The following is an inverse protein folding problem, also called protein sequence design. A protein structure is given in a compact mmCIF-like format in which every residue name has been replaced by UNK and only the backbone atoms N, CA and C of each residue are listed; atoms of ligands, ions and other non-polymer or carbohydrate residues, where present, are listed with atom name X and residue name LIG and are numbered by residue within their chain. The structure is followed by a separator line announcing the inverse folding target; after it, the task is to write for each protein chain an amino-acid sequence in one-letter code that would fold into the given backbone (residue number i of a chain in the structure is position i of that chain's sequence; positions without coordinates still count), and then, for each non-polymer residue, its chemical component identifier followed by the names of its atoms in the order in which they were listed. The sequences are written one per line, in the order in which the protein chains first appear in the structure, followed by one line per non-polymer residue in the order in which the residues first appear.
data_IF_374161839401
#
_entry.id   IF_374161839401
#
_cell.length_a   1.000
_cell.length_b   1.000
_cell.length_c   1.000
_cell.angle_alpha   90.00
_cell.angle_beta   90.00
_cell.angle_gamma   90.00
#
_symmetry.space_group_name_H-M   'P 1'
#
loop_
_entity.id
_entity.type
_entity.pdbx_description
1 polymer ?
#
# COMPACT_ATOMS: atom_id res chain seq x y z
N UNK A 1 -30.30 -12.24 21.21
CA UNK A 1 -29.04 -12.26 21.10
C UNK A 1 -28.33 -11.22 20.15
N UNK A 2 -27.48 -10.33 20.02
CA UNK A 2 -26.66 -9.63 19.38
C UNK A 2 -25.84 -10.51 18.73
N UNK A 3 -25.65 -10.87 17.50
CA UNK A 3 -24.20 -11.41 16.94
C UNK A 3 -23.33 -10.57 16.87
N UNK A 4 -22.23 -10.40 17.98
CA UNK A 4 -21.47 -9.57 17.89
C UNK A 4 -20.89 -9.09 16.53
N UNK A 5 -20.15 -8.36 16.26
CA UNK A 5 -19.87 -7.71 15.26
C UNK A 5 -18.57 -9.04 14.47
N UNK A 6 -18.50 -9.73 13.54
CA UNK A 6 -18.00 -10.41 12.98
C UNK A 6 -16.22 -10.13 12.81
N UNK A 7 -15.46 -10.72 13.90
CA UNK A 7 -14.25 -10.21 14.05
C UNK A 7 -13.60 -11.44 12.99
N UNK A 8 -13.38 -10.63 11.54
CA UNK A 8 -12.75 -10.65 10.56
C UNK A 8 -11.49 -10.51 11.39
N UNK A 9 -10.88 -11.64 11.10
CA UNK A 9 -9.27 -11.48 11.30
C UNK A 9 -8.62 -10.83 9.86
N UNK A 10 -7.74 -9.83 10.54
CA UNK A 10 -6.52 -9.50 9.36
C UNK A 10 -5.77 -9.71 8.89
N UNK A 11 -5.82 -10.03 7.40
CA UNK A 11 -5.04 -10.76 6.66
C UNK A 11 -3.44 -10.07 6.46
N UNK A 12 -2.64 -10.96 5.78
CA UNK A 12 -1.27 -10.04 6.22
C UNK A 12 -1.21 -8.87 4.95
N UNK A 13 0.04 -8.44 5.55
CA UNK A 13 -0.56 -6.80 4.47
C UNK A 13 -0.12 -7.09 2.72
N UNK A 14 0.66 -8.45 2.55
CA UNK A 14 1.36 -9.20 1.27
C UNK A 14 0.18 -9.87 0.53
N UNK A 15 -1.13 -9.85 1.59
CA UNK A 15 -2.08 -10.62 0.57
C UNK A 15 -2.95 -8.96 0.75
N UNK A 16 -3.10 -7.85 0.68
CA UNK A 16 -3.64 -6.84 0.69
C UNK A 16 -3.02 -6.11 -0.72
N UNK A 17 -2.13 -5.81 -0.68
CA UNK A 17 -1.01 -5.82 -1.77
C UNK A 17 -1.15 -6.31 -3.07
N UNK A 18 -0.87 -7.82 -2.73
CA UNK A 18 -1.49 -8.55 -4.01
C UNK A 18 -2.88 -8.41 -4.75
N UNK A 19 -3.93 -8.60 -3.66
CA UNK A 19 -5.47 -8.40 -3.71
C UNK A 19 -5.55 -7.02 -5.18
N UNK A 20 -4.91 -5.95 -4.79
CA UNK A 20 -4.83 -4.50 -4.52
C UNK A 20 -3.95 -4.56 -6.98
N UNK A 21 -2.65 -6.03 -6.61
CA UNK A 21 -2.05 -6.07 -8.03
C UNK A 21 -3.47 -6.96 -9.01
N UNK A 22 -3.68 -7.79 -8.20
CA UNK A 22 -4.60 -8.58 -9.23
C UNK A 22 -6.01 -7.67 -9.47
N UNK A 23 -6.27 -7.25 -8.88
CA UNK A 23 -7.23 -5.94 -9.26
C UNK A 23 -7.06 -5.24 -10.21
N UNK A 24 -5.33 -4.13 -10.28
CA UNK A 24 -5.10 -3.54 -11.41
C UNK A 24 -4.53 -4.74 -12.63
N UNK A 25 -4.08 -5.79 -12.56
CA UNK A 25 -3.93 -7.07 -13.72
C UNK A 25 -4.95 -7.01 -14.73
N UNK A 26 -6.11 -7.14 -13.75
CA UNK A 26 -7.35 -7.82 -13.96
C UNK A 26 -8.08 -6.99 -15.08
N UNK A 27 -7.77 -5.56 -14.55
CA UNK A 27 -8.38 -4.31 -15.48
C UNK A 27 -7.75 -4.22 -16.69
N UNK A 28 -6.70 -4.19 -16.95
CA UNK A 28 -5.32 -3.57 -18.03
C UNK A 28 -5.11 -4.79 -18.60
N UNK A 29 -4.60 -5.91 -18.12
CA UNK A 29 -3.84 -6.99 -18.05
C UNK A 29 -4.57 -8.29 -18.24
N UNK A 30 -5.84 -8.57 -18.42
CA UNK A 30 -6.48 -9.83 -17.92
C UNK A 30 -6.22 -11.19 -18.64
N UNK A 31 -5.30 -11.18 -19.76
CA UNK A 31 -4.52 -12.42 -20.32
C UNK A 31 -3.34 -12.65 -19.39
N UNK A 32 -3.05 -11.80 -18.28
CA UNK A 32 -2.58 -12.64 -17.34
C UNK A 32 -2.83 -12.97 -16.16
N UNK A 33 -4.21 -13.38 -16.10
CA UNK A 33 -4.99 -14.03 -15.22
C UNK A 33 -4.84 -15.30 -15.30
N UNK A 34 -4.97 -16.34 -14.55
CA UNK A 34 -5.03 -17.76 -14.34
C UNK A 34 -6.59 -18.15 -15.31
N UNK A 35 -6.98 -19.26 -15.91
CA UNK A 35 -7.93 -18.93 -16.46
C UNK A 35 -8.95 -19.77 -15.37
N UNK A 36 -8.14 -20.39 -14.52
CA UNK A 36 -8.93 -20.95 -13.06
C UNK A 36 -7.91 -20.77 -11.78
N UNK A 37 -8.15 -19.54 -10.92
CA UNK A 37 -7.62 -19.47 -9.78
C UNK A 37 -7.18 -20.40 -8.84
N UNK A 38 -6.20 -20.87 -8.13
CA UNK A 38 -5.98 -21.59 -7.08
C UNK A 38 -6.58 -21.23 -5.95
N UNK A 39 -8.19 -21.53 -5.83
CA UNK A 39 -8.46 -21.12 -4.68
C UNK A 39 -7.94 -21.70 -3.07
N UNK A 40 -7.60 -22.91 -3.31
CA UNK A 40 -7.11 -24.18 -2.19
C UNK A 40 -5.78 -23.66 -2.01
N UNK A 41 -5.35 -23.46 -3.29
CA UNK A 41 -3.82 -22.81 -2.27
C UNK A 41 -3.66 -21.21 -1.48
N UNK A 42 -4.58 -20.55 -1.87
CA UNK A 42 -4.97 -19.47 -1.22
C UNK A 42 -6.01 -19.30 0.35
N UNK A 43 -6.64 -20.70 0.11
CA UNK A 43 -7.61 -20.75 1.20
C UNK A 43 -6.20 -21.09 2.37
N UNK A 44 -5.49 -22.15 1.86
CA UNK A 44 -4.83 -22.35 2.34
C UNK A 44 -3.10 -21.50 3.11
N UNK A 45 -3.11 -20.54 2.41
CA UNK A 45 -2.44 -19.30 2.79
C UNK A 45 -3.11 -18.28 4.00
N UNK A 46 -4.39 -17.69 3.69
CA UNK A 46 -5.48 -17.43 4.27
C UNK A 46 -4.92 -18.02 6.01
N UNK A 47 -5.93 -19.32 5.95
CA UNK A 47 -5.66 -20.11 6.82
C UNK A 47 -4.54 -20.24 7.87
N UNK A 48 -3.34 -20.72 7.28
CA UNK A 48 -2.07 -20.41 7.77
C UNK A 48 -1.88 -18.98 8.31
N UNK A 49 -2.06 -17.93 7.60
CA UNK A 49 -1.29 -16.65 8.27
C UNK A 49 -2.67 -15.83 9.39
N UNK A 50 -3.36 -16.74 9.46
CA UNK A 50 -4.78 -16.01 10.66
C UNK A 50 -4.60 -17.00 11.55
N UNK A 51 -3.96 -17.78 11.51
CA UNK A 51 -4.33 -19.16 12.82
C UNK A 51 -3.08 -19.89 12.62
N UNK A 52 -2.77 -20.83 11.44
CA UNK A 52 -1.28 -21.34 11.79
C UNK A 52 -0.58 -21.00 12.20
N UNK A 53 0.22 -19.85 11.83
CA UNK A 53 1.36 -18.88 12.46
C UNK A 53 1.62 -18.98 14.13
N UNK A 54 0.41 -18.66 14.66
CA UNK A 54 0.10 -18.44 16.07
C UNK A 54 0.39 -19.88 16.81
N UNK A 55 -0.51 -21.27 16.42
CA UNK A 55 -0.21 -22.77 16.70
C UNK A 55 0.77 -22.90 16.74
N UNK A 56 1.75 -22.74 15.17
CA UNK A 56 3.26 -22.86 15.11
C UNK A 56 3.92 -22.69 16.64
N UNK A 57 3.58 -21.09 16.75
CA UNK A 57 4.68 -20.10 17.38
C UNK A 57 4.48 -20.85 19.13
N UNK A 58 2.84 -20.64 19.70
CA UNK A 58 2.53 -21.49 20.68
C UNK A 58 3.18 -23.23 20.64
N UNK A 59 3.60 -23.60 19.92
CA UNK A 59 4.31 -25.02 20.32
C UNK A 59 5.65 -24.85 20.23
N UNK A 60 6.59 -24.16 19.18
CA UNK A 60 8.11 -23.60 19.03
C UNK A 60 8.32 -22.40 19.42
N UNK A 61 8.36 -21.79 20.33
CA UNK A 61 8.59 -20.13 20.28
C UNK A 61 10.02 -19.93 19.96
N UNK A 62 11.02 -20.97 20.54
CA UNK A 62 12.42 -20.83 19.90
C UNK A 62 12.81 -20.84 17.96
N UNK A 63 12.18 -21.33 17.12
CA UNK A 63 12.44 -21.94 15.75
C UNK A 63 11.44 -20.19 15.55
N UNK A 64 10.41 -20.10 15.78
CA UNK A 64 10.07 -18.68 15.10
C UNK A 64 11.31 -16.93 16.07
N UNK A 65 11.37 -17.31 17.33
CA UNK A 65 12.67 -16.11 17.80
C UNK A 65 13.45 -16.14 16.86
N UNK A 66 14.39 -17.44 16.55
CA UNK A 66 15.24 -17.72 15.47
C UNK A 66 15.62 -17.08 14.12
N UNK A 67 14.24 -17.20 13.55
CA UNK A 67 13.88 -16.87 12.44
C UNK A 67 13.94 -14.70 12.49
N UNK A 68 13.20 -14.77 13.33
CA UNK A 68 13.31 -13.22 13.77
C UNK A 68 14.84 -12.38 13.95
N UNK A 69 15.44 -13.52 14.50
CA UNK A 69 16.73 -12.73 15.06
C UNK A 69 17.45 -13.08 13.76
N UNK A 70 17.36 -14.06 12.54
CA UNK A 70 18.57 -14.04 11.45
C UNK A 70 17.50 -13.23 10.99
N UNK A 71 16.06 -12.32 10.72
CA UNK A 71 15.85 -11.59 9.98
C UNK A 71 16.72 -10.33 10.68
N UNK A 72 16.57 -9.86 11.65
CA UNK A 72 17.08 -9.05 12.66
C UNK A 72 18.46 -9.04 12.03
N UNK A 73 19.42 -9.68 11.80
CA UNK A 73 20.72 -9.38 11.37
C UNK A 73 21.30 -8.82 9.92
N UNK A 74 20.14 -9.02 8.76
CA UNK A 74 19.79 -7.91 8.00
C UNK A 74 19.50 -6.35 8.28
N UNK A 75 19.21 -6.19 9.37
CA UNK A 75 18.91 -4.89 9.73
C UNK A 75 20.07 -3.80 9.61
N UNK A 76 21.01 -4.08 9.96
CA UNK A 76 22.70 -3.26 9.90
C UNK A 76 22.22 -2.73 8.47
N UNK A 77 22.50 -3.73 7.49
CA UNK A 77 22.76 -3.38 5.94
C UNK A 77 21.47 -2.10 5.63
N UNK A 78 20.13 -2.80 6.04
CA UNK A 78 19.10 -1.94 5.45
C UNK A 78 19.09 0.00 6.11
N UNK A 79 19.46 -0.33 7.48
CA UNK A 79 19.86 0.74 8.38
C UNK A 79 20.72 1.77 7.47
N UNK A 80 22.18 1.05 7.02
CA UNK A 80 23.01 1.51 5.93
C UNK A 80 23.15 2.14 4.87
N UNK A 81 21.99 1.34 3.94
CA UNK A 81 21.19 1.71 2.70
C UNK A 81 20.14 3.10 2.80
N UNK A 82 19.84 3.11 3.92
CA UNK A 82 18.50 4.15 4.23
C UNK A 82 19.04 5.30 4.59
N UNK A 83 20.36 5.33 5.31
CA UNK A 83 20.98 6.49 5.65
C UNK A 83 21.27 7.00 4.01
N UNK A 84 22.54 6.00 3.37
CA UNK A 84 22.43 6.64 1.91
C UNK A 84 21.59 7.21 1.19
N UNK A 85 20.35 6.84 1.38
CA UNK A 85 18.99 7.48 0.64
C UNK A 85 18.53 8.47 1.01
N UNK A 86 18.98 8.76 2.42
CA UNK A 86 18.67 10.08 3.05
C UNK A 86 19.69 11.17 2.57
N UNK A 87 20.91 10.48 3.01
CA UNK A 87 21.82 11.44 1.75
C UNK A 87 21.55 11.64 0.40
N UNK A 88 21.36 11.13 -0.33
CA UNK A 88 20.99 10.71 -1.73
C UNK A 88 19.64 12.43 -1.68
N UNK A 89 18.76 11.94 -0.88
CA UNK A 89 17.78 12.62 -0.93
C UNK A 89 17.90 14.45 -0.36
N UNK A 90 19.19 14.83 0.68
CA UNK A 90 19.22 15.77 1.00
C UNK A 90 19.77 16.71 -0.20
N UNK A 91 20.60 15.81 -1.05
CA UNK A 91 21.63 16.55 -2.22
C UNK A 91 20.51 17.44 -2.95
N UNK A 92 19.18 16.52 -2.86
CA UNK A 92 18.16 17.33 -4.17
C UNK A 92 17.08 18.02 -3.76
N UNK A 93 17.52 19.05 -2.21
CA UNK A 93 16.47 19.42 -1.76
C UNK A 93 15.24 19.02 -1.66
N UNK A 94 15.01 17.26 -1.13
CA UNK A 94 13.95 16.78 -1.15
C UNK A 94 12.73 17.13 0.14
N UNK A 95 11.82 17.46 -0.45
CA UNK A 95 10.61 17.77 0.37
C UNK A 95 9.61 16.34 0.33
N UNK A 96 9.72 15.95 1.42
CA UNK A 96 7.91 14.78 2.03
C UNK A 96 6.89 15.47 1.65
N UNK A 97 6.72 16.57 1.73
CA UNK A 97 5.20 17.07 1.20
C UNK A 97 5.07 17.13 -0.11
N UNK A 98 5.47 16.79 -1.00
CA UNK A 98 5.68 17.20 -2.33
C UNK A 98 6.18 15.73 -3.05
N UNK A 99 5.50 14.90 -2.54
CA UNK A 99 5.72 13.22 -3.08
C UNK A 99 5.71 13.43 -4.39
N UNK A 100 4.52 13.62 -5.07
CA UNK A 100 4.15 13.86 -6.54
C UNK A 100 5.43 14.55 -7.30
N UNK A 101 6.25 15.33 -6.87
CA UNK A 101 6.85 15.91 -7.75
C UNK A 101 7.86 15.06 -7.81
N UNK A 102 8.43 14.11 -7.26
CA UNK A 102 9.40 13.28 -6.54
C UNK A 102 9.86 12.52 -7.99
N UNK A 103 10.62 12.73 -8.93
CA UNK A 103 10.74 12.27 -10.21
C UNK A 103 12.20 10.98 -9.92
N UNK A 104 11.72 10.12 -10.57
CA UNK A 104 13.13 8.66 -11.12
C UNK A 104 13.73 9.37 -12.22
N UNK A 105 15.60 9.82 -12.48
CA UNK A 105 16.27 9.38 -13.49
C UNK A 105 16.43 8.31 -13.72
N UNK A 106 16.77 7.30 -14.80
CA UNK A 106 17.58 6.38 -15.46
C UNK A 106 18.94 7.18 -15.32
N UNK A 107 19.76 6.57 -15.00
CA UNK A 107 21.54 6.62 -15.54
C UNK A 107 21.52 5.89 -16.82
N UNK A 108 23.05 6.22 -17.49
CA UNK A 108 23.27 5.33 -18.34
C UNK A 108 24.01 3.93 -18.31
N UNK A 109 23.51 3.71 -16.86
CA UNK A 109 24.66 2.09 -16.16
C UNK A 109 23.54 1.64 -16.20
N UNK A 110 22.32 1.90 -16.51
CA UNK A 110 21.26 1.17 -16.28
C UNK A 110 21.15 -0.27 -17.29
N UNK A 111 20.92 -1.39 -17.17
CA UNK A 111 21.00 -2.40 -18.04
C UNK A 111 19.72 -2.48 -18.98
N UNK A 112 20.02 -2.73 -20.55
CA UNK A 112 18.91 -3.00 -21.17
C UNK A 112 17.62 -3.83 -20.40
N UNK A 113 17.91 -5.03 -19.93
CA UNK A 113 16.90 -5.42 -19.18
C UNK A 113 16.18 -5.02 -17.90
N UNK A 114 16.63 -4.18 -17.71
CA UNK A 114 15.96 -3.19 -16.31
C UNK A 114 15.16 -1.77 -17.60
N UNK A 115 15.59 -1.71 -18.48
CA UNK A 115 15.25 -0.33 -19.11
C UNK A 115 13.71 -1.15 -20.14
N UNK A 116 13.33 -2.36 -20.09
CA UNK A 116 12.47 -3.61 -20.85
C UNK A 116 10.98 -2.90 -20.55
N UNK A 117 10.79 -2.00 -21.83
CA UNK A 117 9.35 -1.37 -22.03
C UNK A 117 9.78 0.34 -21.11
N UNK A 118 10.71 0.26 -20.94
CA UNK A 118 11.22 2.49 -20.84
C UNK A 118 12.00 2.86 -21.46
N UNK A 119 11.41 4.23 -22.22
CA UNK A 119 13.05 4.34 -22.74
C UNK A 119 14.08 5.46 -22.01
N UNK A 120 13.93 5.07 -20.69
CA UNK A 120 14.66 6.12 -19.66
C UNK A 120 14.02 7.65 -19.56
N UNK A 121 13.11 7.81 -19.54
CA UNK A 121 12.56 9.11 -19.87
C UNK A 121 12.13 9.17 -18.23
N UNK A 122 12.25 10.52 -17.89
CA UNK A 122 12.09 10.65 -16.18
C UNK A 122 10.22 10.45 -15.96
N UNK A 123 10.37 9.91 -14.67
CA UNK A 123 8.61 9.44 -14.39
C UNK A 123 8.91 9.72 -12.96
N UNK A 124 7.80 9.60 -12.26
CA UNK A 124 7.00 9.26 -10.72
C UNK A 124 7.86 8.64 -10.29
N UNK A 125 8.73 9.03 -8.86
CA UNK A 125 8.78 8.00 -8.29
C UNK A 125 8.54 6.64 -7.65
N UNK A 126 7.61 7.03 -7.15
CA UNK A 126 6.40 6.28 -6.54
C UNK A 126 6.25 4.44 -7.69
N UNK A 127 5.84 5.48 -8.94
CA UNK A 127 6.28 4.59 -10.26
C UNK A 127 7.25 3.24 -10.78
N UNK A 128 8.39 3.80 -10.77
CA UNK A 128 9.32 3.08 -11.02
C UNK A 128 9.51 2.13 -9.50
N UNK A 129 9.20 2.66 -7.89
CA UNK A 129 9.70 1.61 -7.19
C UNK A 129 8.62 0.58 -7.55
N UNK A 130 7.99 0.63 -7.40
CA UNK A 130 6.46 0.27 -7.45
C UNK A 130 6.24 -0.93 -8.42
N UNK A 131 6.57 -0.23 -9.92
CA UNK A 131 7.13 -1.27 -10.67
C UNK A 131 8.42 -2.21 -10.43
N UNK A 132 9.04 -1.65 -9.76
CA UNK A 132 10.75 -2.82 -9.29
C UNK A 132 10.24 -3.63 -8.61
N UNK A 133 9.08 -3.64 -7.50
CA UNK A 133 9.22 -4.03 -6.43
C UNK A 133 8.31 -5.11 -6.58
N UNK A 134 7.46 -5.17 -7.75
CA UNK A 134 6.81 -6.19 -8.15
C UNK A 134 7.62 -7.12 -9.51
N UNK A 135 8.51 -6.43 -9.96
CA UNK A 135 9.38 -7.02 -10.92
C UNK A 135 10.00 -7.76 -10.14
N UNK A 136 10.68 -7.07 -8.77
CA UNK A 136 11.39 -8.36 -7.77
C UNK A 136 10.85 -9.44 -7.40
N UNK A 137 9.47 -8.92 -6.67
CA UNK A 137 8.63 -9.95 -6.49
C UNK A 137 8.30 -11.47 -7.37
N UNK A 138 8.40 -11.34 -8.62
CA UNK A 138 7.45 -11.61 -9.66
C UNK A 138 8.52 -11.99 -10.88
N UNK A 139 9.63 -11.75 -11.41
CA UNK A 139 10.30 -11.81 -12.49
C UNK A 139 11.77 -11.18 -11.84
N UNK A 140 12.79 -10.96 -10.85
CA UNK A 140 13.82 -10.73 -10.88
C UNK A 140 14.67 -11.66 -10.17
N UNK A 141 13.51 -12.10 -8.63
CA UNK A 141 14.18 -12.50 -7.67
C UNK A 141 14.46 -13.91 -7.85
N UNK A 142 15.94 -14.28 -7.08
CA UNK A 142 16.06 -15.61 -6.36
C UNK A 142 15.04 -15.91 -5.50
N UNK A 143 14.04 -16.57 -5.56
CA UNK A 143 12.99 -16.62 -4.27
C UNK A 143 13.72 -17.84 -3.59
N UNK A 144 14.69 -18.75 -3.57
CA UNK A 144 15.25 -19.24 -2.70
C UNK A 144 16.05 -18.41 -1.38
N UNK A 145 16.49 -16.90 -2.05
CA UNK A 145 17.24 -16.39 -1.14
C UNK A 145 16.75 -15.08 -0.66
N UNK A 146 15.39 -14.50 -1.35
CA UNK A 146 14.35 -13.56 -1.25
C UNK A 146 13.42 -14.30 -0.84
N UNK A 147 12.99 -14.07 0.50
CA UNK A 147 11.85 -14.61 1.27
C UNK A 147 10.51 -14.03 1.55
N UNK A 148 10.94 -12.39 1.35
CA UNK A 148 9.82 -11.86 1.17
C UNK A 148 8.98 -11.50 -0.93
N UNK A 149 9.70 -12.08 -1.90
CA UNK A 149 9.53 -11.64 -2.88
C UNK A 149 8.74 -13.68 -3.00
N UNK A 150 9.65 -14.21 -2.46
CA UNK A 150 8.41 -16.15 -2.43
C UNK A 150 7.31 -15.29 -1.85
N UNK A 151 7.01 -14.99 -0.73
CA UNK A 151 5.56 -14.77 -0.15
C UNK A 151 5.05 -14.04 -1.47
N UNK A 152 4.97 -12.96 -2.10
CA UNK A 152 4.60 -12.11 -3.02
C UNK A 152 4.45 -13.19 -4.23
N UNK A 153 5.13 -13.94 -4.42
CA UNK A 153 4.71 -15.16 -5.64
C UNK A 153 3.89 -16.02 -5.41
N UNK A 154 4.06 -16.16 -4.48
CA UNK A 154 3.02 -17.82 -3.99
C UNK A 154 1.36 -16.64 -3.75
N UNK A 155 1.59 -16.40 -2.91
CA UNK A 155 0.45 -15.42 -2.93
C UNK A 155 -0.81 -14.73 -4.31
N UNK A 156 0.39 -14.00 -5.68
CA UNK A 156 0.02 -13.74 -6.82
C UNK A 156 -0.11 -14.59 -7.54
N UNK A 157 0.38 -16.45 -7.48
CA UNK A 157 0.27 -17.39 -8.05
C UNK A 157 -0.72 -17.83 -8.02
N UNK A 158 -1.61 -17.36 -6.67
CA UNK A 158 -2.87 -18.22 -6.39
C UNK A 158 -3.88 -17.64 -7.88
N UNK A 159 -3.71 -16.19 -8.55
CA UNK A 159 -4.64 -16.16 -9.26
C UNK A 159 -3.94 -15.60 -10.57
N UNK A 160 -2.77 -15.35 -10.79
CA UNK A 160 -1.32 -14.51 -11.93
C UNK A 160 -1.03 -16.31 -12.23
N UNK A 161 -0.76 -15.76 -13.80
CA UNK A 161 -0.32 -16.96 -14.38
C UNK A 161 1.32 -16.30 -14.62
N UNK A 162 2.23 -17.18 -13.43
CA UNK A 162 3.40 -16.45 -13.57
C UNK A 162 4.25 -16.50 -14.83
N UNK A 163 4.08 -17.40 -15.37
CA UNK A 163 4.38 -17.58 -17.05
C UNK A 163 4.60 -16.34 -18.03
N UNK A 164 3.17 -16.28 -17.67
CA UNK A 164 2.56 -15.00 -18.51
C UNK A 164 2.90 -13.42 -18.39
N UNK A 165 2.87 -13.36 -16.78
CA UNK A 165 3.72 -12.34 -16.24
C UNK A 165 5.17 -12.11 -16.29
N UNK A 166 5.85 -13.21 -16.79
CA UNK A 166 7.47 -12.96 -16.75
C UNK A 166 8.01 -13.10 -18.03
N UNK A 167 6.88 -13.13 -19.18
CA UNK A 167 7.13 -13.11 -20.64
C UNK A 167 6.30 -12.03 -20.99
N UNK A 168 5.66 -10.94 -20.07
CA UNK A 168 5.16 -9.39 -19.65
C UNK A 168 5.44 -8.46 -19.67
N UNK A 169 6.93 -8.59 -19.33
CA UNK A 169 7.39 -7.34 -18.75
C UNK A 169 7.59 -5.99 -19.47
N UNK A 170 7.31 -5.94 -20.92
CA UNK A 170 7.59 -4.70 -21.18
C UNK A 170 5.89 -4.08 -21.43
N UNK A 171 4.90 -4.56 -20.66
CA UNK A 171 3.17 -4.52 -20.70
C UNK A 171 3.31 -4.14 -19.78
N UNK A 172 4.13 -4.38 -18.34
CA UNK A 172 3.69 -4.24 -16.72
C UNK A 172 4.46 -3.15 -16.94
N UNK A 173 5.92 -2.66 -17.48
CA UNK A 173 6.43 -1.29 -17.68
C UNK A 173 5.51 -0.39 -18.04
N UNK A 174 4.93 -0.65 -19.07
CA UNK A 174 4.23 0.47 -19.50
C UNK A 174 3.16 0.66 -18.52
N UNK A 175 2.50 -0.27 -18.16
CA UNK A 175 0.86 -0.13 -17.14
C UNK A 175 2.06 0.40 -15.68
N UNK A 176 2.72 -0.10 -15.11
CA UNK A 176 3.19 0.90 -13.93
C UNK A 176 3.63 2.59 -14.19
N UNK A 177 4.83 2.47 -15.55
CA UNK A 177 5.02 3.95 -15.78
C UNK A 177 4.06 4.61 -16.11
N UNK A 178 2.55 4.52 -17.15
CA UNK A 178 2.02 5.37 -17.50
C UNK A 178 0.92 5.13 -17.05
N UNK A 179 0.59 4.11 -16.49
CA UNK A 179 -1.42 3.72 -16.58
C UNK A 179 -1.54 3.94 -15.37
N UNK A 180 -1.07 2.95 -14.06
CA UNK A 180 -1.70 3.15 -12.60
C UNK A 180 -1.51 4.66 -11.98
N UNK A 181 -2.10 4.22 -11.53
CA UNK A 181 -2.88 5.20 -10.58
C UNK A 181 -2.55 4.54 -9.22
N UNK A 182 -2.65 6.01 -8.01
CA UNK A 182 -2.29 5.79 -6.57
C UNK A 182 -3.39 4.77 -6.46
N UNK A 183 -4.72 4.98 -6.52
CA UNK A 183 -6.18 4.62 -5.80
C UNK A 183 -6.12 3.22 -7.00
N UNK A 184 -4.95 2.41 -7.81
CA UNK A 184 -5.27 1.13 -8.21
C UNK A 184 -4.79 0.60 -7.20
N UNK A 185 -3.40 0.84 -6.48
CA UNK A 185 -2.38 -0.16 -5.57
C UNK A 185 -2.34 0.61 -4.28
N UNK A 186 -3.66 1.25 -3.52
CA UNK A 186 -3.79 1.66 -2.28
C UNK A 186 -2.82 1.50 -1.17
N UNK A 187 -2.72 0.43 -0.53
CA UNK A 187 -2.08 -0.31 0.39
C UNK A 187 -0.36 -0.19 -0.15
N UNK A 188 -0.11 -0.45 -1.30
CA UNK A 188 1.61 -0.44 -1.90
C UNK A 188 2.07 0.85 -2.06
N UNK A 189 1.20 2.26 -2.53
CA UNK A 189 1.12 3.23 -2.63
C UNK A 189 1.54 4.20 -1.27
N UNK A 190 0.61 3.72 -0.46
CA UNK A 190 0.71 4.32 0.85
C UNK A 190 1.67 4.09 1.83
N UNK A 191 2.17 2.86 1.50
CA UNK A 191 3.53 1.93 2.21
C UNK A 191 4.48 2.89 1.96
N UNK A 192 4.70 3.37 0.18
CA UNK A 192 6.03 4.17 -0.28
C UNK A 192 5.76 5.45 0.47
N UNK A 193 4.84 5.88 0.37
CA UNK A 193 4.23 7.05 0.66
C UNK A 193 5.20 7.42 2.03
N UNK A 194 4.41 6.41 3.11
CA UNK A 194 4.85 6.60 4.75
C UNK A 194 6.54 6.38 4.33
N UNK A 195 7.02 5.01 3.69
CA UNK A 195 8.35 5.07 3.88
C UNK A 195 9.51 6.27 3.57
N UNK A 196 8.61 7.16 2.52
CA UNK A 196 9.23 8.33 1.82
C UNK A 196 9.70 9.71 2.45
N UNK A 197 8.23 9.68 3.52
CA UNK A 197 7.99 10.86 4.88
C UNK A 197 8.94 10.45 5.72
N UNK A 198 9.10 8.90 6.00
CA UNK A 198 10.43 9.07 6.91
C UNK A 198 11.59 9.01 6.56
N UNK A 199 12.11 8.73 5.22
CA UNK A 199 13.39 9.26 5.16
C UNK A 199 14.07 10.71 5.12
N UNK A 200 12.58 11.34 5.10
CA UNK A 200 13.15 13.36 5.50
C UNK A 200 13.42 12.87 6.67
N UNK A 201 13.27 12.52 7.79
CA UNK A 201 13.54 12.11 8.97
C UNK A 201 14.56 11.58 9.96
N UNK A 202 14.84 11.86 11.09
CA UNK A 202 15.73 10.80 11.81
C UNK A 202 15.61 9.71 11.44
N UNK A 203 16.22 8.40 10.76
CA UNK A 203 16.35 7.20 10.48
C UNK A 203 16.70 6.75 12.22
N UNK A 204 15.62 5.69 12.50
CA UNK A 204 15.53 4.70 13.62
C UNK A 204 15.68 3.37 13.36
N UNK A 205 16.26 2.71 14.07
CA UNK A 205 16.20 1.36 14.27
C UNK A 205 14.94 0.72 13.97
N UNK A 206 13.57 1.41 14.68
CA UNK A 206 11.66 0.90 14.41
C UNK A 206 11.58 1.03 12.63
N UNK A 207 11.80 2.20 12.27
CA UNK A 207 11.41 2.69 10.80
C UNK A 207 10.87 1.24 10.18
N UNK A 208 11.80 0.14 10.25
CA UNK A 208 10.83 -0.97 9.33
C UNK A 208 9.65 -1.60 9.93
N UNK A 209 9.48 -1.80 10.92
CA UNK A 209 8.03 -2.43 11.21
C UNK A 209 6.94 -1.17 11.37
N UNK A 210 7.68 0.50 11.76
CA UNK A 210 6.41 1.01 11.16
C UNK A 210 6.39 1.37 10.01
N UNK A 211 7.01 1.23 8.54
CA UNK A 211 6.17 1.21 7.29
C UNK A 211 5.55 -0.18 7.04
N UNK A 212 5.58 -1.11 7.54
CA UNK A 212 4.89 -2.63 7.35
C UNK A 212 3.57 -2.51 8.01
N UNK A 213 3.47 -1.48 9.20
CA UNK A 213 1.76 -1.36 10.03
C UNK A 213 1.12 0.05 9.05
N UNK A 214 1.86 1.18 8.19
CA UNK A 214 1.12 1.57 7.35
C UNK A 214 0.03 1.09 6.08
N UNK A 215 0.88 -0.20 5.99
CA UNK A 215 -0.27 -1.06 4.36
C UNK A 215 -1.53 -1.46 5.27
N UNK A 216 -1.66 -1.40 6.48
CA UNK A 216 -3.30 -1.71 7.17
C UNK A 216 -4.60 -0.26 7.25
N UNK A 217 -3.60 0.81 7.00
CA UNK A 217 -4.27 2.01 7.03
C UNK A 217 -5.50 2.60 6.35
N UNK A 218 -5.06 1.98 4.72
CA UNK A 218 -6.59 2.11 3.46
C UNK A 218 -7.72 1.27 3.90
N UNK A 219 -7.53 0.26 4.64
CA UNK A 219 -8.70 -0.68 5.89
C UNK A 219 -8.83 -0.38 6.80
N UNK A 220 -8.39 0.70 7.23
CA UNK A 220 -9.20 1.19 8.77
C UNK A 220 -9.97 2.30 8.70
N UNK A 221 -10.41 2.73 9.89
CA UNK A 221 -11.36 4.02 10.30
C UNK A 221 -10.08 4.80 10.98
N UNK A 222 -9.47 4.34 12.02
CA UNK A 222 -8.65 4.71 12.94
C UNK A 222 -7.39 3.97 13.30
N UNK A 223 -6.45 4.75 13.35
CA UNK A 223 -4.88 4.88 13.65
C UNK A 223 -4.35 5.17 15.54
N UNK A 224 -4.36 4.83 16.49
CA UNK A 224 -3.69 5.17 17.70
C UNK A 224 -2.27 4.63 17.75
N UNK A 225 -1.01 5.96 17.88
CA UNK A 225 -0.01 5.77 17.88
C UNK A 225 0.70 6.37 19.65
N UNK A 226 1.33 6.33 19.95
CA UNK A 226 2.51 7.14 20.88
C UNK A 226 3.40 7.36 20.64
N UNK A 227 3.93 7.36 19.09
CA UNK A 227 4.85 7.75 18.21
C UNK A 227 4.91 8.76 17.72
N UNK A 228 4.79 10.06 17.50
CA UNK A 228 4.95 11.23 17.35
C UNK A 228 5.73 11.13 15.98
N UNK A 229 6.80 10.74 15.83
CA UNK A 229 7.30 10.69 14.51
C UNK A 229 6.57 9.96 13.56
N UNK A 230 5.75 8.85 13.96
CA UNK A 230 4.98 7.83 12.77
C UNK A 230 3.66 8.91 12.36
N UNK A 231 3.24 9.77 14.11
CA UNK A 231 1.68 10.06 13.42
C UNK A 231 2.12 11.39 12.75
N UNK A 232 3.71 12.04 12.48
CA UNK A 232 3.90 13.37 11.53
C UNK A 232 3.75 12.82 10.31
N UNK A 233 4.56 11.78 10.08
CA UNK A 233 4.83 11.03 8.69
C UNK A 233 3.50 11.01 7.88
N UNK A 234 3.07 10.13 8.96
CA UNK A 234 1.39 9.47 8.59
C UNK A 234 0.61 10.85 7.78
N UNK A 235 0.09 11.97 9.02
CA UNK A 235 0.09 13.49 8.63
C UNK A 235 0.49 13.51 7.12
N UNK A 236 1.70 13.44 6.78
CA UNK A 236 2.39 13.59 5.29
C UNK A 236 1.81 13.18 4.65
N UNK A 237 1.97 11.43 4.59
CA UNK A 237 1.05 10.95 3.71
C UNK A 237 0.30 10.77 3.52
N UNK A 238 -0.88 10.81 4.29
CA UNK A 238 -2.52 11.03 4.54
C UNK A 238 -2.77 12.12 3.37
N UNK A 239 -2.12 13.24 3.39
CA UNK A 239 -2.08 14.72 3.02
C UNK A 239 -2.12 14.40 1.50
N UNK A 240 -1.49 13.70 1.29
CA UNK A 240 -1.54 13.37 -0.54
C UNK A 240 -2.08 12.55 -1.15
N UNK A 241 -2.64 11.37 -0.51
CA UNK A 241 -3.54 10.32 -0.86
C UNK A 241 -4.96 10.99 -1.70
N UNK A 242 -4.86 9.91 -2.74
CA UNK A 242 -6.17 10.05 -3.43
C UNK A 242 -7.30 9.49 -3.04
N UNK A 243 -7.02 8.59 -1.72
CA UNK A 243 -8.32 7.57 -1.10
C UNK A 243 -8.53 7.89 0.38
N UNK A 244 -8.89 7.25 0.86
CA UNK A 244 -9.58 7.17 2.29
C UNK A 244 -8.47 6.64 2.94
N UNK A 245 -7.74 7.32 4.40
CA UNK A 245 -6.75 5.64 5.18
C UNK A 245 -7.16 6.90 6.11
N UNK A 246 -6.76 5.80 6.94
CA UNK A 246 -7.12 5.59 8.67
C UNK A 246 -6.83 7.08 9.23
N UNK A 247 -7.85 7.86 9.89
CA UNK A 247 -7.34 9.04 10.73
C UNK A 247 -6.47 8.48 11.85
N UNK A 248 -5.34 9.38 11.90
CA UNK A 248 -4.27 9.03 13.01
C UNK A 248 -4.44 9.82 14.15
N UNK A 249 -4.41 9.65 15.18
CA UNK A 249 -4.66 9.75 16.69
C UNK A 249 -3.08 9.40 17.59
N UNK A 250 -2.42 10.48 18.18
CA UNK A 250 -1.36 10.60 18.74
C UNK A 250 -2.05 10.59 20.28
N UNK A 251 -1.80 9.32 20.74
CA UNK A 251 -1.92 9.02 22.21
C UNK A 251 -0.89 9.60 23.13
N UNK A 252 -1.39 11.11 23.59
CA UNK A 252 -0.51 12.01 24.40
C UNK A 252 -1.21 11.07 25.51
N UNK A 253 -0.67 11.59 27.12
CA UNK A 253 -0.84 10.88 27.75
C UNK A 253 -1.95 11.88 28.55
N UNK A 254 -2.91 11.72 27.65
CA UNK A 254 -4.27 12.39 28.40
C UNK A 254 -4.84 11.12 29.32
N UNK A 255 -5.79 12.12 30.07
CA UNK A 255 -6.87 10.59 31.28
C UNK A 255 -7.41 10.04 29.96
N UNK A 256 -7.80 8.73 30.60
CA UNK A 256 -8.12 7.87 29.47
C UNK A 256 -9.68 8.27 29.53
N UNK A 257 -10.32 8.76 30.10
CA UNK A 257 -12.19 9.33 29.90
C UNK A 257 -12.09 10.33 28.40
N UNK A 258 -11.06 11.19 28.70
CA UNK A 258 -11.02 12.39 27.70
C UNK A 258 -10.65 12.01 26.39
N UNK A 259 -9.58 10.98 26.05
CA UNK A 259 -8.79 9.92 24.85
C UNK A 259 -10.50 8.98 24.42
N UNK A 260 -11.45 8.46 25.37
CA UNK A 260 -12.37 7.57 25.04
C UNK A 260 -13.19 8.59 24.23
N UNK A 261 -13.71 9.71 24.72
CA UNK A 261 -14.66 10.35 24.08
C UNK A 261 -14.38 10.64 23.15
N UNK A 262 -12.79 11.05 22.73
CA UNK A 262 -12.46 11.56 21.40
C UNK A 262 -12.07 10.42 20.03
N UNK A 263 -12.76 9.09 21.08
CA UNK A 263 -12.60 8.47 19.58
C UNK A 263 -13.88 8.07 19.89
N UNK A 264 -14.90 8.12 20.65
CA UNK A 264 -16.12 8.36 20.39
C UNK A 264 -16.66 9.12 19.18
N UNK A 265 -16.48 10.58 19.67
CA UNK A 265 -16.60 11.52 18.63
C UNK A 265 -15.98 10.99 17.11
N UNK A 266 -15.12 10.56 16.79
CA UNK A 266 -14.38 10.55 15.62
C UNK A 266 -14.75 9.41 15.36
N UNK A 267 -15.56 8.02 15.56
CA UNK A 267 -16.28 7.02 14.90
C UNK A 267 -17.92 7.54 14.32
N UNK A 268 -18.24 8.48 15.30
CA UNK A 268 -19.47 8.73 15.16
C UNK A 268 -19.62 9.68 13.51
N UNK A 269 -18.90 10.43 13.62
CA UNK A 269 -18.16 11.33 12.47
C UNK A 269 -18.60 10.86 11.74
N UNK A 270 -17.67 9.36 11.24
CA UNK A 270 -17.65 9.19 9.91
C UNK A 270 -18.44 8.23 9.90
N UNK A 271 -19.56 7.57 10.66
CA UNK A 271 -21.02 7.08 10.33
C UNK A 271 -22.03 8.00 10.09
N UNK A 272 -21.73 9.32 10.28
CA UNK A 272 -22.82 10.31 9.79
C UNK A 272 -22.74 10.22 8.22
N UNK A 273 -23.95 9.59 7.70
CA UNK A 273 -24.10 9.75 5.84
C UNK A 273 -24.14 11.69 5.85
N UNK A 274 -23.00 11.85 4.22
CA UNK A 274 -23.63 12.92 3.82
C UNK A 274 -25.23 12.94 3.61
N UNK A 275 -26.22 13.47 4.55
CA UNK A 275 -27.58 14.02 4.17
C UNK A 275 -27.09 15.37 4.16
N UNK A 276 -27.76 15.71 2.89
CA UNK A 276 -28.82 16.96 3.46
C UNK A 276 -28.01 18.03 2.75
N UNK A 277 -27.31 18.08 1.61
CA UNK A 277 -27.88 19.52 0.45
C UNK A 277 -28.68 19.32 -0.65
N UNK A 278 -29.81 19.90 -0.19
CA UNK A 278 -31.18 19.48 -0.59
C UNK A 278 -31.10 20.42 -1.82
N UNK A 279 -31.13 19.57 -3.27
CA UNK A 279 -31.61 19.92 -4.33
C UNK A 279 -33.28 20.96 -4.49
N UNK A 280 -33.18 22.64 -3.99
CA UNK A 280 -34.37 22.90 -4.41
C UNK A 280 -34.58 23.45 -6.24
N UNK A 281 -34.60 22.22 -6.74
CA UNK A 281 -35.44 22.84 -7.91
C UNK A 281 -37.26 22.65 -7.90
N UNK A 282 -37.19 23.78 -7.48
CA UNK A 282 -38.43 24.11 -7.98
C UNK A 282 -39.21 24.28 -9.27
N UNK A 283 -40.34 23.57 -9.44
CA UNK A 283 -40.27 23.62 -10.75
C UNK A 283 -41.37 24.86 -11.18
N UNK A 284 -41.05 25.81 -12.23
CA UNK A 284 -41.68 26.84 -13.06
C UNK A 284 -42.53 25.67 -13.94
N UNK A 285 -43.42 25.42 -14.46
CA UNK A 285 -44.41 25.16 -15.07
C UNK A 285 -44.99 26.78 -15.46
N UNK A 286 -44.60 27.10 -16.39
CA UNK A 286 -45.43 28.03 -17.42
C UNK A 286 -45.12 28.61 -18.88
N UNK A 287 -46.51 28.29 -19.37
CA UNK A 287 -46.84 28.82 -20.54
C UNK A 287 -45.62 28.52 -21.82
N UNK A 288 -45.73 27.51 -22.86
CA UNK A 288 -46.23 27.86 -24.03
C UNK A 288 -47.13 28.73 -24.86
N UNK A 289 -46.82 29.62 -25.47
CA UNK A 289 -47.85 30.80 -26.77
C UNK A 289 -47.61 29.80 -28.02
N UNK A 290 -48.10 30.05 -29.31
CA UNK A 290 -48.74 29.07 -30.62
C UNK A 290 -48.07 29.71 -31.17
N UNK A 291 -47.46 29.25 -32.84
CA UNK A 291 -47.20 30.20 -33.75
C UNK A 291 -47.86 31.29 -34.38
N UNK A 292 -47.12 32.35 -34.42
CA UNK A 292 -48.07 33.28 -35.53
C UNK A 292 -47.35 32.72 -37.08
N UNK A 293 -48.29 32.47 -37.96
CA UNK A 293 -48.16 32.20 -39.28
C UNK A 293 -48.03 34.16 -40.01
N UNK A 294 -46.35 34.26 -40.47
CA UNK A 294 -46.50 34.91 -41.51
C UNK A 294 -45.38 35.19 -42.03
#
# INVERSE_FOLDING_TARGET
MSVGPQRRRVLPEIAMEVDDFIALVGRHLPALLRPTPDRLRRKALDDYWTAGIWTEVANDDRHSHQNQVAAASQRASLIATARENKTSLGRIGFDARQLHTLLHLTDERAPASYLLGWDGSQREAWRVQLRDHWFRALIWSDHQRDRSAALYREWAGCHLDLDAISAAGPALTELFLSTVQPIDLPHAWFRWAVNMAQEARKIGSGNAVDNQHSAYLPNADLFITADRRMADALAIASGQTPFPVAHTLLAIVEPLHTFASRIGDLLQEQVAPESTTGSRHEASRGRMSPPVTG
#
